data_IF_070381194232
#
_entry.id   IF_070381194232
#
_cell.length_a   1.000
_cell.length_b   1.000
_cell.length_c   1.000
_cell.angle_alpha   90.00
_cell.angle_beta   90.00
_cell.angle_gamma   90.00
#
_symmetry.space_group_name_H-M   'P 1'
#
loop_
_entity.id
_entity.type
_entity.pdbx_description
1 polymer ?
#
# COMPACT_ATOMS: atom_id res chain seq x y z
N UNK A 1 -2.00 -15.76 -2.53
CA UNK A 1 -2.27 -15.93 -1.09
C UNK A 1 -3.25 -14.51 -1.02
N UNK A 2 -4.81 -14.74 -0.21
CA UNK A 2 -5.46 -14.33 -0.03
C UNK A 2 -5.58 -12.96 1.01
N UNK A 3 -4.77 -13.16 1.32
CA UNK A 3 -4.27 -12.04 2.64
C UNK A 3 -3.45 -11.14 2.37
N UNK A 4 -2.89 -11.35 1.37
CA UNK A 4 -1.66 -10.17 0.86
C UNK A 4 -2.91 -8.39 0.10
N UNK A 5 -2.46 -7.99 0.66
CA UNK A 5 -2.71 -6.62 -0.15
C UNK A 5 -1.66 -5.90 0.01
N UNK A 6 -1.64 -4.40 -1.15
CA UNK A 6 -0.98 -3.53 -1.30
C UNK A 6 -1.43 -2.15 -0.37
N UNK A 7 -0.38 -1.52 -0.21
CA UNK A 7 -1.07 -0.47 0.18
C UNK A 7 -0.28 0.53 0.24
N UNK A 8 -0.50 1.81 -0.12
CA UNK A 8 0.88 3.20 -0.05
C UNK A 8 -0.18 4.21 -1.20
N UNK A 9 0.79 5.58 -1.04
CA UNK A 9 0.44 6.22 -1.68
C UNK A 9 0.72 6.49 -3.67
N UNK A 10 -0.95 6.86 -4.34
CA UNK A 10 -0.74 6.51 -5.65
C UNK A 10 -0.76 5.31 -6.19
N UNK A 11 -0.72 4.07 -5.24
CA UNK A 11 -0.24 2.73 -6.07
C UNK A 11 -1.36 2.10 -6.66
N UNK A 12 -2.71 2.42 -6.87
CA UNK A 12 -3.59 1.85 -7.41
C UNK A 12 -3.99 2.81 -8.84
N UNK A 13 -4.66 3.85 -8.68
CA UNK A 13 -5.41 4.52 -10.06
C UNK A 13 -3.76 4.80 -11.02
N UNK A 14 -2.72 5.83 -10.03
CA UNK A 14 -2.11 6.12 -10.83
C UNK A 14 -0.34 5.24 -11.38
N UNK A 15 -1.06 3.75 -10.69
CA UNK A 15 -0.13 2.96 -11.17
C UNK A 15 1.32 2.64 -10.59
N UNK A 16 1.41 3.43 -9.34
CA UNK A 16 2.87 4.13 -8.64
C UNK A 16 3.73 4.99 -9.41
N UNK A 17 3.84 5.74 -8.65
CA UNK A 17 5.26 6.84 -9.33
C UNK A 17 6.29 6.59 -10.02
N UNK A 18 6.50 5.44 -9.57
CA UNK A 18 7.36 4.63 -10.64
C UNK A 18 7.63 3.58 -10.96
N UNK A 19 5.92 3.43 -11.51
CA UNK A 19 5.42 2.17 -12.47
C UNK A 19 5.94 0.70 -12.03
N UNK A 20 6.27 0.37 -10.34
CA UNK A 20 6.21 -0.87 -9.79
C UNK A 20 5.33 -1.70 -9.44
N UNK A 21 4.26 -0.69 -9.10
CA UNK A 21 2.71 -1.67 -8.62
C UNK A 21 2.17 -1.20 -10.32
N UNK A 22 2.53 -1.05 -11.34
CA UNK A 22 1.76 -1.26 -12.47
C UNK A 22 0.77 -2.34 -13.02
N UNK A 23 -0.62 -2.34 -13.40
CA UNK A 23 -1.06 -3.85 -13.70
C UNK A 23 -2.13 -4.55 -12.73
N UNK A 24 -1.33 -3.67 -11.24
CA UNK A 24 -1.55 -4.84 -10.31
C UNK A 24 -3.58 -4.48 -9.89
N UNK A 25 -3.54 -3.67 -10.50
CA UNK A 25 -4.83 -3.06 -9.87
C UNK A 25 -5.90 -3.81 -10.44
N UNK A 26 -5.81 -3.46 -12.24
CA UNK A 26 -6.65 -4.56 -12.77
C UNK A 26 -6.80 -5.86 -12.68
N UNK A 27 -5.06 -6.64 -12.01
CA UNK A 27 -5.28 -8.11 -12.03
C UNK A 27 -5.91 -8.32 -10.44
N UNK A 28 -5.52 -7.81 -9.50
CA UNK A 28 -5.58 -8.02 -8.51
C UNK A 28 -7.29 -7.81 -7.65
N UNK A 29 -7.62 -6.66 -8.24
CA UNK A 29 -8.95 -5.52 -8.01
C UNK A 29 -8.47 -4.36 -6.54
N UNK A 30 -9.71 -3.82 -6.84
CA UNK A 30 -9.83 -2.64 -5.55
C UNK A 30 -9.53 -2.83 -4.23
N UNK A 31 -9.73 -4.26 -3.75
CA UNK A 31 -9.81 -4.70 -2.45
C UNK A 31 -8.32 -5.43 -2.08
N UNK A 32 -7.16 -5.44 -3.05
CA UNK A 32 -6.18 -5.54 -2.58
C UNK A 32 -5.20 -4.57 -2.88
N UNK A 33 -5.15 -3.93 -3.89
CA UNK A 33 -4.26 -2.55 -3.93
C UNK A 33 -5.23 -1.63 -3.74
N UNK A 34 -4.30 -0.56 -2.41
CA UNK A 34 -5.44 0.39 -2.09
C UNK A 34 -4.52 1.59 -2.30
N UNK A 35 -5.48 2.37 -2.58
CA UNK A 35 -4.64 3.91 -2.25
C UNK A 35 -4.84 4.51 -1.23
N UNK A 36 -4.13 5.17 -0.19
CA UNK A 36 -3.81 6.21 0.92
C UNK A 36 -3.78 7.66 0.73
N UNK A 37 -4.39 7.93 2.08
CA UNK A 37 -4.21 9.21 2.11
C UNK A 37 -2.70 9.65 2.46
N UNK A 38 -1.97 10.79 1.86
CA UNK A 38 -0.92 11.39 2.17
C UNK A 38 -0.17 11.21 3.61
N UNK A 39 -0.27 10.39 4.44
CA UNK A 39 -0.20 9.78 5.73
C UNK A 39 0.52 8.83 6.31
N UNK A 40 1.76 8.94 5.99
CA UNK A 40 3.18 7.85 6.01
C UNK A 40 2.74 6.70 7.59
N UNK A 41 2.43 7.69 8.44
CA UNK A 41 2.03 7.26 10.02
C UNK A 41 0.77 6.65 10.14
N UNK A 42 -0.23 6.84 9.04
CA UNK A 42 -1.54 6.78 9.38
C UNK A 42 -1.64 5.09 8.43
N UNK A 43 -0.97 5.08 7.33
CA UNK A 43 -1.00 3.58 6.22
C UNK A 43 -0.31 2.57 7.31
N UNK A 44 0.98 3.29 7.77
CA UNK A 44 1.76 2.27 8.36
C UNK A 44 1.38 1.52 9.39
N UNK A 45 0.71 2.68 10.26
CA UNK A 45 -0.10 2.10 11.40
C UNK A 45 -1.62 0.88 11.35
N UNK A 46 -1.94 1.66 9.80
CA UNK A 46 -3.04 0.65 9.36
C UNK A 46 -2.13 -0.49 8.99
N UNK A 47 -1.18 -0.66 8.42
CA UNK A 47 -0.96 -1.98 8.07
C UNK A 47 -0.29 -2.94 9.42
N UNK A 48 0.61 -2.54 9.95
CA UNK A 48 0.34 -3.01 11.45
C UNK A 48 -0.51 -3.50 12.07
N UNK A 49 -2.06 -2.98 12.16
CA UNK A 49 -3.27 -3.02 12.90
C UNK A 49 -3.99 -4.59 12.20
N UNK A 50 -3.52 -4.62 10.70
CA UNK A 50 -4.19 -5.52 9.41
C UNK A 50 -3.41 -6.68 9.63
N UNK A 51 -1.98 -6.85 10.12
CA UNK A 51 -0.82 -7.61 10.09
C UNK A 51 -1.78 -8.55 11.51
N UNK A 52 -1.83 -7.39 12.62
CA UNK A 52 -1.95 -8.15 13.78
C UNK A 52 -3.77 -8.95 13.43
N UNK A 53 -4.14 -8.64 12.68
CA UNK A 53 -5.23 -9.38 12.40
C UNK A 53 -5.45 -10.36 11.15
N UNK A 54 -4.06 -10.75 10.72
CA UNK A 54 -4.12 -11.78 10.13
C UNK A 54 -3.68 -11.56 8.42
N UNK A 55 -3.24 -10.41 8.10
CA UNK A 55 -3.57 -9.52 6.61
C UNK A 55 -1.93 -9.62 6.82
N UNK A 56 -1.52 -9.54 5.60
CA UNK A 56 0.06 -9.37 5.17
C UNK A 56 0.09 -8.41 3.90
N UNK A 57 0.51 -7.46 4.87
CA UNK A 57 0.29 -5.80 3.85
C UNK A 57 1.69 -5.75 3.73
N UNK A 58 1.89 -5.30 2.31
CA UNK A 58 2.78 -4.86 1.44
C UNK A 58 2.33 -3.04 1.47
N UNK A 59 3.81 -2.51 2.15
CA UNK A 59 3.27 -1.24 2.33
C UNK A 59 4.67 -0.29 1.15
N UNK A 60 3.94 0.50 0.58
CA UNK A 60 5.08 1.44 -0.22
C UNK A 60 5.10 2.51 -0.19
N UNK A 61 6.10 3.39 0.39
CA UNK A 61 6.88 4.89 0.27
C UNK A 61 6.71 4.87 -1.10
N UNK A 62 6.20 6.05 -1.38
CA UNK A 62 6.65 6.98 -2.30
C UNK A 62 8.26 7.22 -2.59
N UNK A 63 8.82 7.50 -1.83
CA UNK A 63 10.22 7.86 -1.37
C UNK A 63 10.83 7.01 -0.04
N UNK A 64 11.54 6.48 0.20
CA UNK A 64 12.39 6.30 1.06
C UNK A 64 12.44 7.17 2.36
N UNK A 65 12.54 8.09 2.17
CA UNK A 65 12.93 9.35 3.02
C UNK A 65 11.78 9.88 4.31
N UNK A 66 10.43 9.25 3.49
CA UNK A 66 9.25 9.38 4.12
C UNK A 66 9.19 8.26 5.55
N UNK A 67 9.76 6.96 5.60
CA UNK A 67 9.82 6.73 6.53
C UNK A 67 10.16 7.71 7.91
N UNK A 68 10.79 8.63 7.75
CA UNK A 68 11.15 9.07 8.88
C UNK A 68 9.53 9.79 9.12
N UNK A 69 8.52 9.99 8.74
CA UNK A 69 7.35 10.45 9.27
C UNK A 69 5.95 9.43 9.41
N UNK A 70 6.71 8.53 9.29
CA UNK A 70 5.92 7.25 9.49
C UNK A 70 6.21 6.95 10.67
#
# INVERSE_FOLDING_TARGET
>A
DENVILLGEEVAQFKGSYKVSEGMLERFGPNKIIDTPISEAAFSGLAVGAAMMGMRPVVEFMFWSFCYVA
#
